data_IF_633057105208
#
_entry.id   IF_633057105208
#
_cell.length_a   1.000
_cell.length_b   1.000
_cell.length_c   1.000
_cell.angle_alpha   90.00
_cell.angle_beta   90.00
_cell.angle_gamma   90.00
#
_symmetry.space_group_name_H-M   'P 1'
#
loop_
_entity.id
_entity.type
_entity.pdbx_description
1 polymer ?
#
# COMPACT_ATOMS: atom_id res chain seq x y z
N UNK A 1 1.72 51.89 30.50
CA UNK A 1 1.13 50.92 30.35
C UNK A 1 1.47 50.19 28.80
N UNK A 2 1.97 48.59 29.15
CA UNK A 2 2.06 48.20 27.69
C UNK A 2 2.07 47.10 27.83
N UNK A 3 0.66 46.99 27.43
CA UNK A 3 0.48 45.05 27.53
C UNK A 3 0.92 44.26 25.97
N UNK A 4 1.21 43.17 27.14
CA UNK A 4 2.36 42.60 26.02
C UNK A 4 1.78 41.31 25.91
N UNK A 5 0.61 41.63 24.82
CA UNK A 5 -0.07 40.70 24.11
C UNK A 5 0.62 39.34 23.73
N UNK A 6 0.80 38.26 24.55
CA UNK A 6 1.64 37.23 24.29
C UNK A 6 0.89 36.38 23.55
N UNK A 7 0.85 36.40 22.21
CA UNK A 7 0.29 35.89 21.18
C UNK A 7 0.82 34.36 20.85
N UNK A 8 0.28 33.68 21.88
CA UNK A 8 0.54 32.00 22.03
C UNK A 8 -0.58 31.65 20.77
N UNK A 9 -0.05 31.74 19.21
CA UNK A 9 -0.37 30.94 18.38
C UNK A 9 -0.10 29.33 18.76
N UNK A 10 -1.14 28.28 19.31
CA UNK A 10 -0.90 27.26 18.90
C UNK A 10 -0.64 26.65 17.80
N UNK A 11 0.72 26.18 18.37
CA UNK A 11 1.49 25.32 16.86
C UNK A 11 0.86 24.54 16.95
N UNK A 12 -0.21 24.59 16.01
CA UNK A 12 -0.76 23.21 15.39
C UNK A 12 -0.12 22.05 15.04
N UNK A 13 0.83 21.56 15.82
CA UNK A 13 1.40 20.35 15.26
C UNK A 13 0.48 19.61 14.20
N UNK A 14 0.26 19.90 13.50
CA UNK A 14 -0.62 19.39 12.28
C UNK A 14 0.23 16.98 11.96
N UNK A 15 0.10 17.24 13.19
CA UNK A 15 -0.10 15.26 13.08
C UNK A 15 -0.09 14.69 11.37
N UNK A 16 0.24 13.71 11.12
CA UNK A 16 -0.20 12.90 9.83
C UNK A 16 -1.03 12.60 10.21
N UNK A 17 -2.33 12.46 9.24
CA UNK A 17 -3.84 11.66 9.47
C UNK A 17 -3.16 10.64 9.47
N UNK A 18 -4.44 10.12 10.76
CA UNK A 18 -4.21 8.35 10.82
C UNK A 18 -5.22 7.83 10.66
N UNK A 19 -5.44 6.53 9.70
CA UNK A 19 -6.71 6.12 9.32
C UNK A 19 -6.90 5.03 9.65
N UNK A 20 -8.85 4.93 10.15
CA UNK A 20 -8.70 3.18 10.63
C UNK A 20 -9.05 2.17 8.92
N UNK A 21 -9.56 0.89 9.26
CA UNK A 21 -9.55 0.29 8.00
C UNK A 21 -10.48 0.44 7.52
N UNK A 22 -11.73 1.28 7.68
CA UNK A 22 -12.92 1.62 6.89
C UNK A 22 -12.17 2.62 5.51
N UNK A 23 -12.07 3.57 6.54
CA UNK A 23 -10.92 4.72 5.67
C UNK A 23 -10.03 4.31 4.86
N UNK A 24 -9.07 3.66 4.90
CA UNK A 24 -8.09 2.76 3.92
C UNK A 24 -8.55 1.83 3.11
N UNK A 25 -9.84 1.06 3.28
CA UNK A 25 -10.64 0.66 1.88
C UNK A 25 -11.25 1.65 1.09
N UNK A 26 -11.73 2.61 1.43
CA UNK A 26 -12.34 3.43 0.89
C UNK A 26 -11.40 4.29 0.04
N UNK A 27 -10.05 4.67 0.44
CA UNK A 27 -9.08 5.32 -0.01
C UNK A 27 -7.96 4.71 -1.93
N UNK A 28 -8.16 3.45 -1.41
CA UNK A 28 -7.63 2.54 -2.39
C UNK A 28 -8.47 2.63 -3.77
N UNK A 29 -9.53 2.35 -3.75
CA UNK A 29 -10.16 2.79 -5.28
C UNK A 29 -9.97 4.28 -5.53
N UNK A 30 -10.37 4.95 -5.15
CA UNK A 30 -9.73 6.19 -5.53
C UNK A 30 -8.17 6.89 -5.78
N UNK A 31 -7.61 5.90 -5.62
CA UNK A 31 -5.93 6.02 -5.75
C UNK A 31 -5.52 5.29 -6.69
N UNK A 32 -6.46 3.91 -7.66
CA UNK A 32 -6.35 3.38 -8.36
C UNK A 32 -6.72 4.34 -9.61
N UNK A 33 -8.11 4.75 -9.69
CA UNK A 33 -8.69 5.38 -10.46
C UNK A 33 -8.10 6.39 -11.33
N UNK A 34 -7.15 6.92 -10.38
CA UNK A 34 -6.76 8.40 -10.61
C UNK A 34 -5.37 8.19 -11.51
N UNK A 35 -5.37 6.82 -11.98
CA UNK A 35 -3.95 6.61 -12.77
C UNK A 35 -4.73 6.07 -13.95
N UNK A 36 -3.91 6.59 -15.15
CA UNK A 36 -4.78 5.46 -16.18
C UNK A 36 -4.05 4.08 -16.93
N UNK A 37 -2.86 4.05 -16.55
CA UNK A 37 -1.63 3.37 -16.18
C UNK A 37 -1.92 2.31 -15.14
N UNK A 38 -3.03 2.38 -13.77
CA UNK A 38 -3.12 1.36 -12.97
C UNK A 38 -3.69 0.36 -13.53
N UNK A 39 -3.50 -1.08 -12.89
CA UNK A 39 -4.26 -2.35 -13.33
C UNK A 39 -5.91 -1.98 -12.68
N UNK A 40 -6.73 -2.73 -12.99
CA UNK A 40 -7.82 -2.68 -13.06
C UNK A 40 -8.05 -3.50 -11.42
N UNK A 41 -8.51 -2.66 -10.34
CA UNK A 41 -8.74 -3.10 -8.56
C UNK A 41 -9.82 -3.77 -9.02
N UNK A 42 -9.95 -5.22 -8.28
CA UNK A 42 -10.77 -6.21 -7.98
C UNK A 42 -11.11 -6.30 -6.78
N UNK A 43 -10.72 -5.95 -5.34
CA UNK A 43 -10.73 -6.24 -4.32
C UNK A 43 -9.80 -5.42 -3.20
N UNK A 44 -10.32 -5.28 -2.58
CA UNK A 44 -9.01 -4.26 -0.85
C UNK A 44 -9.78 -5.21 -0.07
N UNK A 45 -8.61 -5.82 1.04
CA UNK A 45 -9.14 -6.74 2.05
C UNK A 45 -7.78 -5.71 3.06
N UNK A 46 -8.53 -5.71 4.26
CA UNK A 46 -7.49 -6.06 5.52
C UNK A 46 -8.28 -6.88 6.88
N UNK A 47 -7.20 -7.62 7.20
CA UNK A 47 -7.30 -8.76 8.00
C UNK A 47 -6.26 -8.50 9.16
N UNK A 48 -6.65 -9.60 9.97
CA UNK A 48 -5.44 -10.41 10.86
C UNK A 48 -5.34 -11.33 10.97
N UNK A 49 -3.69 -11.58 10.57
CA UNK A 49 -3.64 -13.31 11.26
C UNK A 49 -2.40 -13.48 12.16
N UNK A 50 -2.25 -14.76 12.40
CA UNK A 50 -1.42 -15.06 13.30
C UNK A 50 -0.38 -14.19 13.25
N UNK A 51 0.84 -13.74 12.21
CA UNK A 51 1.86 -13.09 11.80
C UNK A 51 1.07 -11.25 11.92
N UNK A 52 -0.07 -11.28 11.96
CA UNK A 52 0.09 -9.77 11.94
C UNK A 52 -1.19 -9.36 10.99
N UNK A 53 -1.43 -7.59 10.86
CA UNK A 53 -1.80 -7.31 10.21
C UNK A 53 -1.35 -7.37 8.81
N UNK A 54 -2.58 -8.06 7.68
CA UNK A 54 -2.39 -7.81 5.92
C UNK A 54 -3.29 -7.01 5.84
N UNK A 55 -2.34 -6.17 4.53
CA UNK A 55 -3.44 -5.61 3.80
C UNK A 55 -3.12 -6.20 2.48
N UNK A 56 -4.15 -6.30 1.89
CA UNK A 56 -4.30 -6.91 0.26
C UNK A 56 -5.24 -6.10 -0.68
N UNK A 57 -4.46 -6.10 -1.64
CA UNK A 57 -5.48 -5.84 -3.01
C UNK A 57 -5.55 -7.30 -3.98
N UNK A 58 -6.80 -6.78 -4.52
CA UNK A 58 -6.56 -8.13 -5.82
C UNK A 58 -6.56 -7.23 -6.86
N UNK A 59 -5.83 -7.22 -7.85
CA UNK A 59 -5.84 -6.74 -9.17
C UNK A 59 -5.98 -7.98 -10.43
N UNK A 60 -6.46 -6.92 -11.65
CA UNK A 60 -6.31 -7.73 -12.75
C UNK A 60 -4.95 -7.17 -13.59
N UNK A 61 -4.20 -8.10 -13.77
CA UNK A 61 -2.87 -8.15 -14.42
C UNK A 61 -2.86 -8.01 -16.00
N UNK A 62 -2.21 -7.87 -16.49
CA UNK A 62 -2.05 -7.64 -18.12
C UNK A 62 -0.63 -8.61 -17.86
N UNK A 63 -0.72 -9.52 -18.72
CA UNK A 63 0.79 -10.45 -18.46
C UNK A 63 2.10 -9.96 -18.95
N UNK A 64 1.77 -8.86 -19.89
CA UNK A 64 2.95 -7.96 -20.73
C UNK A 64 3.62 -6.64 -19.52
N UNK A 65 2.50 -6.50 -18.45
CA UNK A 65 2.97 -5.69 -17.32
C UNK A 65 2.86 -6.11 -16.02
N UNK A 66 3.37 -7.60 -15.67
CA UNK A 66 2.56 -8.02 -14.27
C UNK A 66 3.61 -7.41 -13.52
N UNK A 67 5.09 -6.99 -14.08
CA UNK A 67 5.65 -6.74 -12.85
C UNK A 67 5.42 -5.12 -12.61
N UNK A 68 4.84 -4.52 -13.22
CA UNK A 68 4.35 -2.70 -13.43
C UNK A 68 3.35 -2.72 -12.94
N UNK A 69 2.33 -3.38 -13.42
CA UNK A 69 1.17 -3.81 -12.28
C UNK A 69 1.45 -4.06 -11.02
N UNK A 70 1.82 -5.26 -10.22
CA UNK A 70 2.48 -5.52 -8.71
C UNK A 70 3.05 -4.23 -8.75
N UNK A 71 4.03 -3.41 -9.39
CA UNK A 71 5.11 -2.20 -8.14
C UNK A 71 3.68 -1.03 -8.04
N UNK A 72 2.76 -1.10 -9.42
CA UNK A 72 1.96 0.23 -8.65
C UNK A 72 1.30 -0.60 -7.68
N UNK A 73 0.35 -1.72 -7.44
CA UNK A 73 0.04 -2.24 -6.66
C UNK A 73 0.33 -2.03 -5.23
N UNK A 74 1.84 -2.46 -4.76
CA UNK A 74 2.63 -1.63 -3.89
C UNK A 74 3.30 -0.91 -3.59
N UNK A 75 3.05 0.00 -4.79
CA UNK A 75 3.42 1.79 -5.03
C UNK A 75 1.75 2.06 -3.67
N UNK A 76 0.41 1.73 -4.51
CA UNK A 76 -0.89 2.20 -3.49
C UNK A 76 -0.35 1.62 -2.17
N UNK A 77 -0.74 0.21 -1.77
CA UNK A 77 -0.61 -0.21 -0.26
C UNK A 77 0.53 0.53 0.63
N UNK A 78 1.76 0.86 -0.02
CA UNK A 78 2.61 1.84 0.93
C UNK A 78 2.07 3.47 0.88
N UNK A 79 1.86 3.84 -0.04
CA UNK A 79 1.23 5.50 0.10
C UNK A 79 -0.38 5.31 1.25
N UNK A 80 -0.93 4.03 0.76
CA UNK A 80 -2.32 3.90 2.11
C UNK A 80 -1.89 3.65 3.45
N UNK A 81 -1.24 2.54 3.80
CA UNK A 81 -0.64 2.33 4.63
C UNK A 81 0.20 2.63 5.58
N UNK A 82 1.21 3.25 4.92
CA UNK A 82 2.21 4.86 6.01
C UNK A 82 1.19 5.14 7.10
N UNK A 83 -0.44 5.60 6.20
CA UNK A 83 -0.95 6.05 7.20
C UNK A 83 -1.97 5.66 8.05
N UNK A 84 -2.01 4.43 8.22
CA UNK A 84 -2.81 3.62 9.32
C UNK A 84 -2.61 3.66 10.69
N UNK A 85 -3.48 3.37 11.42
CA UNK A 85 -3.80 3.73 13.03
C UNK A 85 -2.65 2.54 13.41
N UNK A 86 -3.19 1.59 12.79
CA UNK A 86 -2.06 0.12 13.12
C UNK A 86 -1.39 -0.08 12.29
N UNK A 87 -0.08 -0.47 12.36
CA UNK A 87 1.10 -1.17 11.39
C UNK A 87 0.43 -2.19 10.59
N UNK A 88 0.75 -2.46 9.18
CA UNK A 88 0.65 -3.34 8.92
C UNK A 88 2.29 -4.59 8.95
N UNK A 89 2.24 -5.84 8.93
CA UNK A 89 3.57 -6.61 9.14
C UNK A 89 3.17 -7.03 7.87
N UNK A 90 2.18 -7.16 6.73
CA UNK A 90 2.47 -7.65 5.47
C UNK A 90 1.22 -7.14 4.13
N UNK A 91 1.71 -6.47 2.97
CA UNK A 91 1.38 -6.39 1.84
C UNK A 91 1.01 -7.72 1.20
N UNK A 92 0.10 -7.82 0.48
CA UNK A 92 -0.86 -9.16 -0.38
C UNK A 92 -0.82 -7.95 -1.84
N UNK A 93 -0.47 -8.83 -2.42
CA UNK A 93 -1.25 -8.64 -3.88
C UNK A 93 -1.74 -9.48 -4.89
N UNK A 94 -2.76 -9.91 -5.03
CA UNK A 94 -3.07 -11.10 -5.60
C UNK A 94 -3.31 -10.71 -7.25
N UNK A 95 -2.98 -11.29 -7.62
CA UNK A 95 -2.87 -10.94 -9.52
C UNK A 95 -3.61 -11.80 -10.05
N UNK A 96 -4.36 -11.64 -11.00
CA UNK A 96 -5.60 -11.95 -11.30
C UNK A 96 -5.36 -12.08 -13.16
N UNK A 97 -4.74 -13.10 -13.71
CA UNK A 97 -4.12 -12.96 -15.09
C UNK A 97 -5.63 -12.63 -15.97
N UNK A 98 -5.78 -12.25 -17.34
CA UNK A 98 -6.65 -12.20 -18.34
C UNK A 98 -6.29 -13.53 -19.17
N UNK A 99 -5.54 -14.25 -18.91
CA UNK A 99 -5.58 -15.73 -19.29
C UNK A 99 -6.59 -17.03 -18.90
N UNK A 100 -7.50 -16.92 -19.46
CA UNK A 100 -8.29 -18.03 -18.81
C UNK A 100 -7.67 -19.16 -18.53
N UNK A 101 -7.82 -19.46 -17.20
CA UNK A 101 -7.59 -20.67 -16.65
C UNK A 101 -6.53 -20.48 -15.98
N UNK A 102 -5.99 -19.76 -15.99
CA UNK A 102 -4.47 -19.17 -14.96
C UNK A 102 -4.87 -18.96 -13.45
N UNK A 103 -4.38 -19.84 -12.67
CA UNK A 103 -5.09 -19.24 -10.99
C UNK A 103 -4.04 -17.95 -10.80
N UNK A 104 -4.51 -17.23 -9.90
CA UNK A 104 -4.01 -16.04 -9.44
C UNK A 104 -2.77 -16.44 -9.22
N UNK A 105 -1.79 -15.05 -9.25
CA UNK A 105 -0.50 -15.58 -8.32
C UNK A 105 -0.48 -14.52 -7.30
N UNK A 106 -0.34 -15.13 -6.28
CA UNK A 106 -0.03 -14.47 -5.11
C UNK A 106 1.18 -13.60 -4.06
N UNK A 107 1.88 -12.60 -4.60
CA UNK A 107 2.31 -11.45 -3.93
C UNK A 107 2.64 -11.38 -2.59
N UNK A 108 3.90 -12.07 -1.49
CA UNK A 108 3.68 -11.40 -0.07
C UNK A 108 4.69 -10.73 0.24
N UNK A 109 4.60 -9.40 0.44
CA UNK A 109 5.29 -8.84 0.56
C UNK A 109 5.54 -8.04 2.04
N UNK A 110 6.89 -7.93 3.01
CA UNK A 110 7.13 -7.26 4.33
C UNK A 110 6.36 -5.94 4.09
N UNK A 111 5.68 -5.54 4.63
CA UNK A 111 5.37 -4.19 4.57
C UNK A 111 6.25 -2.94 4.93
N UNK A 112 6.99 -3.16 5.76
CA UNK A 112 8.30 -2.10 6.11
C UNK A 112 9.05 -2.16 5.36
N UNK A 113 9.64 -3.39 4.59
CA UNK A 113 10.64 -3.38 3.55
C UNK A 113 10.00 -2.37 2.11
N UNK A 114 8.64 -2.61 1.77
CA UNK A 114 7.58 -1.75 0.55
C UNK A 114 8.27 -0.52 0.99
N UNK A 115 7.59 -0.06 2.49
CA UNK A 115 7.61 1.22 2.76
C UNK A 115 8.72 2.23 2.30
N UNK A 116 9.79 1.23 3.31
CA UNK A 116 10.98 1.98 2.91
C UNK A 116 11.19 2.57 1.76
N UNK A 117 11.08 1.34 0.69
CA UNK A 117 11.40 1.68 -0.60
C UNK A 117 10.75 2.42 -1.37
N UNK A 118 9.21 2.47 -1.45
CA UNK A 118 8.21 3.17 -2.24
C UNK A 118 8.58 4.37 -1.75
N UNK A 119 8.38 4.74 -0.55
CA UNK A 119 8.35 6.16 0.54
C UNK A 119 8.97 6.79 0.79
N UNK A 120 9.86 5.93 1.49
CA UNK A 120 11.09 6.35 2.19
C UNK A 120 12.33 6.51 1.02
N UNK A 121 12.50 5.80 0.45
CA UNK A 121 14.00 5.80 -0.70
C UNK A 121 14.79 5.26 -0.10
N UNK A 122 14.98 4.16 0.96
CA UNK A 122 15.74 3.78 1.51
C UNK A 122 16.46 2.36 0.80
N UNK A 123 15.69 1.93 0.32
CA UNK A 123 16.25 0.46 -0.42
C UNK A 123 15.55 1.09 -2.33
N UNK A 124 16.76 0.44 -2.76
CA UNK A 124 15.84 0.51 -4.01
C UNK A 124 15.06 -0.28 -4.60
N UNK A 125 14.50 0.42 -6.05
CA UNK A 125 13.39 -0.77 -6.05
C UNK A 125 14.19 -1.65 -6.80
N UNK A 126 15.50 -2.32 -7.43
CA UNK A 126 15.83 -3.29 -7.63
C UNK A 126 16.07 -4.61 -6.22
N UNK A 127 16.31 -3.61 -5.18
CA UNK A 127 16.57 -4.57 -3.79
C UNK A 127 15.31 -4.83 -3.67
N UNK A 128 14.15 -4.45 -3.69
CA UNK A 128 12.94 -4.46 -3.19
C UNK A 128 12.53 -5.32 -4.26
N UNK A 129 12.38 -5.71 -5.48
CA UNK A 129 12.38 -6.06 -6.17
C UNK A 129 12.61 -7.86 -5.80
N UNK A 130 14.33 -7.90 -5.18
CA UNK A 130 14.54 -9.14 -4.93
C UNK A 130 14.68 -9.87 -3.66
N UNK A 131 14.28 -8.84 -2.55
CA UNK A 131 14.21 -9.15 -1.18
C UNK A 131 13.13 -8.70 -0.51
N UNK A 132 12.05 -8.22 -0.79
CA UNK A 132 11.22 -7.48 -0.12
C UNK A 132 9.67 -8.51 -0.12
N UNK A 133 9.47 -9.22 -1.18
CA UNK A 133 8.43 -9.99 -1.40
C UNK A 133 9.00 -11.37 -1.92
N UNK A 134 7.80 -12.66 -2.18
CA UNK A 134 8.07 -14.01 -2.85
C UNK A 134 6.52 -14.21 -2.91
N UNK A 135 6.53 -14.88 -3.91
CA UNK A 135 5.41 -15.59 -4.45
C UNK A 135 5.09 -16.99 -3.52
N UNK A 136 3.94 -16.81 -3.42
CA UNK A 136 3.39 -18.26 -2.79
C UNK A 136 2.84 -19.11 -3.99
N UNK A 137 3.65 -20.24 -3.82
CA UNK A 137 3.00 -21.08 -4.46
C UNK A 137 1.29 -21.92 -4.19
N UNK A 138 0.73 -21.73 -5.55
CA UNK A 138 -0.86 -21.74 -4.99
C UNK A 138 -1.48 -23.64 -5.15
#
# INVERSE_FOLDING_TARGET
>A
MKKLILLLLPLLIFAKPKFNDSELKSMAPRYFQRNHSAPKLLGVNIYKTREGRVYQVDIRTDRNRANEDMGFAYSALTNMGQYAKKKFSKFIVVMHSDIRDEPPQVCIGKAKCSIDTFIHKKISYEKWYKDCFYFKEL
#
